data_IF_992901807788
#
_entry.id   IF_992901807788
#
_cell.length_a   1.000
_cell.length_b   1.000
_cell.length_c   1.000
_cell.angle_alpha   90.00
_cell.angle_beta   90.00
_cell.angle_gamma   90.00
#
_symmetry.space_group_name_H-M   'P 1'
#
loop_
_entity.id
_entity.type
_entity.pdbx_description
1 polymer ?
#
# COMPACT_ATOMS: atom_id res chain seq x y z
N UNK A 1 -4.41 48.24 -15.98
CA UNK A 1 -5.90 47.77 -16.58
C UNK A 1 -5.69 46.31 -17.21
N UNK A 2 -6.35 44.93 -15.92
CA UNK A 2 -5.84 44.02 -16.36
C UNK A 2 -6.40 43.07 -17.58
N UNK A 3 -6.30 42.91 -18.61
CA UNK A 3 -7.05 42.01 -19.66
C UNK A 3 -7.14 40.48 -19.20
N UNK A 4 -8.55 40.14 -18.42
CA UNK A 4 -8.83 38.99 -18.57
C UNK A 4 -9.21 39.07 -19.61
N UNK A 5 -8.30 37.64 -20.56
CA UNK A 5 -8.65 37.13 -21.68
C UNK A 5 -10.07 36.10 -21.05
N UNK A 6 -11.32 36.26 -21.35
CA UNK A 6 -12.52 35.50 -21.49
C UNK A 6 -11.93 34.43 -22.52
N UNK A 7 -11.34 33.21 -22.17
CA UNK A 7 -10.76 32.51 -23.04
C UNK A 7 -12.62 31.82 -23.17
N UNK A 8 -12.93 31.85 -23.94
CA UNK A 8 -14.45 31.46 -24.71
C UNK A 8 -13.82 30.10 -25.41
N UNK A 9 -13.69 29.23 -24.75
CA UNK A 9 -13.76 27.53 -25.03
C UNK A 9 -14.92 27.12 -25.98
N UNK A 10 -14.21 27.97 -27.53
CA UNK A 10 -14.57 27.10 -28.53
C UNK A 10 -14.82 25.56 -28.66
N UNK A 11 -16.01 24.67 -28.15
CA UNK A 11 -15.88 23.58 -28.01
C UNK A 11 -16.05 22.87 -29.33
N UNK A 12 -16.56 23.48 -30.57
CA UNK A 12 -16.45 23.03 -31.36
C UNK A 12 -15.41 22.94 -32.47
N UNK A 13 -15.01 23.87 -32.02
CA UNK A 13 -12.85 23.74 -32.68
C UNK A 13 -11.98 22.64 -32.08
N UNK A 14 -12.72 22.68 -30.27
CA UNK A 14 -12.11 21.36 -30.18
C UNK A 14 -12.09 19.87 -30.70
N UNK A 15 -13.61 19.47 -30.74
CA UNK A 15 -14.03 18.87 -31.21
C UNK A 15 -13.67 18.21 -32.49
N UNK A 16 -13.74 19.69 -33.09
CA UNK A 16 -13.23 18.83 -34.75
C UNK A 16 -11.44 18.77 -34.52
N UNK A 17 -11.03 19.29 -34.07
CA UNK A 17 -9.38 19.12 -33.47
C UNK A 17 -9.03 17.44 -33.18
N UNK A 18 -9.89 17.35 -32.13
CA UNK A 18 -9.73 16.36 -31.76
C UNK A 18 -10.55 15.03 -32.91
N UNK A 19 -11.47 15.02 -33.65
CA UNK A 19 -11.83 14.43 -34.60
C UNK A 19 -10.63 14.21 -35.65
N UNK A 20 -10.32 15.15 -36.26
CA UNK A 20 -8.54 14.91 -37.13
C UNK A 20 -7.68 14.47 -36.33
N UNK A 21 -7.40 14.84 -34.50
CA UNK A 21 -6.33 13.75 -34.52
C UNK A 21 -6.49 13.17 -33.41
N UNK A 22 -7.64 11.99 -33.57
CA UNK A 22 -8.12 10.96 -32.77
C UNK A 22 -7.19 10.27 -32.30
N UNK A 23 -5.97 9.59 -32.91
CA UNK A 23 -4.85 9.24 -32.29
C UNK A 23 -3.98 9.53 -31.41
N UNK A 24 -3.98 10.83 -31.04
CA UNK A 24 -3.82 11.76 -29.69
C UNK A 24 -4.53 10.55 -28.60
N UNK A 25 -5.08 10.30 -28.78
CA UNK A 25 -6.07 9.38 -27.59
C UNK A 25 -5.31 7.94 -27.71
N UNK A 26 -5.37 7.76 -28.98
CA UNK A 26 -4.98 5.89 -28.48
C UNK A 26 -2.86 6.13 -28.32
N UNK A 27 -2.89 7.15 -28.26
CA UNK A 27 -1.41 7.39 -27.39
C UNK A 27 -1.26 7.66 -26.63
N UNK A 28 -1.76 8.42 -26.34
CA UNK A 28 -1.94 8.40 -24.37
C UNK A 28 -2.37 7.54 -23.58
N UNK A 29 -3.82 6.62 -24.24
CA UNK A 29 -3.91 5.39 -23.52
C UNK A 29 -2.87 4.39 -23.79
N UNK A 30 -1.89 4.22 -24.85
CA UNK A 30 -0.73 3.31 -24.67
C UNK A 30 0.14 3.26 -23.67
N UNK A 31 0.50 5.01 -23.78
CA UNK A 31 1.17 5.57 -22.63
C UNK A 31 1.07 5.25 -21.22
N UNK A 32 -0.30 5.43 -21.09
CA UNK A 32 -0.96 5.28 -19.96
C UNK A 32 -1.04 3.60 -19.18
N UNK A 33 -1.44 2.60 -21.02
CA UNK A 33 -1.48 1.36 -20.62
C UNK A 33 0.51 0.78 -20.02
N UNK A 34 1.29 1.23 -20.63
CA UNK A 34 2.59 1.34 -20.28
C UNK A 34 3.63 1.54 -19.24
N UNK A 35 3.12 2.82 -18.69
CA UNK A 35 3.22 3.75 -17.59
C UNK A 35 2.43 2.13 -16.32
N UNK A 36 1.49 2.01 -16.67
CA UNK A 36 0.92 0.63 -15.60
C UNK A 36 1.60 -0.35 -15.78
N UNK A 37 1.82 -1.15 -16.76
CA UNK A 37 2.63 -2.41 -16.58
C UNK A 37 4.00 -2.24 -16.31
N UNK A 38 4.63 -1.38 -16.39
CA UNK A 38 5.75 -0.56 -15.67
C UNK A 38 5.93 -0.68 -14.01
N UNK A 39 4.54 -0.22 -13.62
CA UNK A 39 4.00 0.09 -12.32
C UNK A 39 3.97 -1.04 -11.53
N UNK A 40 2.67 -1.79 -12.52
CA UNK A 40 2.48 -3.32 -12.03
C UNK A 40 3.39 -4.46 -11.82
N UNK A 41 4.76 -4.34 -12.49
CA UNK A 41 5.79 -5.26 -12.59
C UNK A 41 6.97 -4.65 -11.64
N UNK A 42 6.99 -3.24 -11.09
CA UNK A 42 8.02 -3.04 -10.50
C UNK A 42 7.78 -3.02 -9.20
N UNK A 43 6.21 -3.27 -9.01
CA UNK A 43 5.87 -3.37 -7.25
C UNK A 43 6.30 -5.20 -6.80
N UNK A 44 6.73 -5.18 -5.49
CA UNK A 44 7.03 -6.60 -4.97
C UNK A 44 5.22 -7.19 -4.61
N UNK A 45 4.87 -8.02 -4.92
CA UNK A 45 3.75 -8.61 -4.23
C UNK A 45 3.99 -8.65 -2.68
N UNK A 46 3.14 -8.27 -1.91
CA UNK A 46 2.51 -7.83 -0.57
C UNK A 46 1.66 -8.71 -0.16
N UNK A 47 2.00 -10.12 0.43
CA UNK A 47 0.90 -10.37 1.14
C UNK A 47 0.68 -10.54 2.55
N UNK A 48 -0.38 -10.46 2.97
CA UNK A 48 -0.79 -10.05 4.46
C UNK A 48 -1.55 -11.58 5.00
N UNK A 49 -0.81 -11.86 5.81
CA UNK A 49 -1.02 -13.04 6.77
C UNK A 49 -1.06 -12.80 8.10
N UNK A 50 -2.51 -13.41 8.98
CA UNK A 50 -3.18 -13.15 10.05
C UNK A 50 -2.98 -14.22 10.82
N UNK A 51 -2.16 -14.04 12.21
CA UNK A 51 -2.18 -15.17 13.37
C UNK A 51 -2.78 -14.52 14.15
N UNK A 52 -3.23 -15.08 15.56
CA UNK A 52 -3.90 -15.20 16.50
C UNK A 52 -2.61 -16.27 17.43
N UNK A 53 -2.60 -15.57 18.74
CA UNK A 53 -1.29 -16.42 19.48
C UNK A 53 -2.02 -16.30 20.93
N UNK A 54 -2.06 -16.86 22.03
CA UNK A 54 -2.72 -16.73 23.19
C UNK A 54 -1.52 -17.21 24.03
N UNK A 55 -1.57 -16.24 24.90
CA UNK A 55 -0.79 -15.77 25.77
C UNK A 55 -0.63 -16.71 27.14
N UNK A 56 0.37 -17.69 27.94
CA UNK A 56 0.09 -18.20 29.14
C UNK A 56 0.10 -17.13 30.02
N UNK A 57 -0.41 -17.42 30.74
CA UNK A 57 -0.34 -16.55 32.00
C UNK A 57 0.78 -16.81 33.23
N UNK A 58 1.32 -16.50 33.85
CA UNK A 58 2.84 -16.71 34.60
C UNK A 58 2.00 -16.69 36.03
N UNK A 59 2.56 -17.97 36.57
CA UNK A 59 2.18 -18.38 37.91
C UNK A 59 3.34 -18.32 38.68
N UNK A 60 3.06 -18.38 39.78
CA UNK A 60 4.00 -18.18 40.91
C UNK A 60 4.46 -20.23 41.30
N UNK A 61 5.73 -20.13 42.45
CA UNK A 61 5.52 -21.58 42.45
C UNK A 61 4.44 -22.31 43.24
N UNK A 62 3.53 -21.54 43.81
CA UNK A 62 2.09 -22.00 44.43
C UNK A 62 0.80 -21.55 43.56
N UNK A 63 1.20 -21.56 42.19
CA UNK A 63 0.07 -21.66 41.36
C UNK A 63 -0.24 -20.25 41.11
N UNK A 64 0.03 -19.24 42.13
CA UNK A 64 -1.09 -17.57 42.18
C UNK A 64 -0.60 -16.50 40.89
N UNK A 65 -1.25 -16.51 39.86
CA UNK A 65 -1.38 -15.64 38.86
C UNK A 65 -0.39 -14.18 39.76
N UNK A 66 0.99 -14.26 38.55
CA UNK A 66 1.91 -13.03 38.74
C UNK A 66 1.91 -12.51 37.28
N UNK A 67 1.86 -10.69 37.38
CA UNK A 67 2.07 -9.74 36.63
C UNK A 67 3.65 -10.23 36.19
N UNK A 68 3.64 -10.94 34.91
CA UNK A 68 5.24 -11.35 34.16
C UNK A 68 5.42 -10.44 33.48
N UNK A 69 6.59 -9.71 32.79
CA UNK A 69 6.32 -9.30 31.48
C UNK A 69 6.51 -10.32 30.32
N UNK A 70 6.72 -11.36 30.11
CA UNK A 70 6.51 -12.61 29.53
C UNK A 70 4.97 -13.07 29.26
N UNK A 71 4.12 -12.37 30.17
CA UNK A 71 2.64 -13.10 29.71
C UNK A 71 2.12 -11.47 29.39
N UNK A 72 2.80 -10.31 29.22
CA UNK A 72 1.99 -9.28 28.60
C UNK A 72 1.84 -8.68 26.95
N UNK A 73 0.62 -9.31 26.92
CA UNK A 73 0.08 -9.65 25.65
C UNK A 73 0.47 -8.28 24.90
N UNK A 74 0.91 -6.88 25.31
CA UNK A 74 1.32 -5.40 24.87
C UNK A 74 2.94 -5.72 23.79
N UNK A 75 3.66 -6.38 25.49
CA UNK A 75 4.87 -6.57 25.24
C UNK A 75 5.36 -7.80 23.67
N UNK A 76 4.53 -8.60 24.07
CA UNK A 76 4.90 -9.70 22.94
C UNK A 76 3.92 -9.08 21.39
N UNK A 77 3.47 -8.13 21.19
CA UNK A 77 2.60 -7.73 19.83
C UNK A 77 3.91 -6.50 19.48
N UNK A 78 4.42 -5.62 20.33
CA UNK A 78 5.62 -5.15 19.98
C UNK A 78 6.43 -5.93 19.59
N UNK A 79 7.31 -6.68 20.41
CA UNK A 79 8.12 -7.44 19.71
C UNK A 79 8.31 -8.62 18.48
N UNK A 80 6.90 -8.78 18.69
CA UNK A 80 6.78 -9.59 17.11
C UNK A 80 6.45 -8.54 15.72
N UNK A 81 6.44 -7.30 15.63
CA UNK A 81 6.45 -6.28 14.88
C UNK A 81 7.69 -5.47 14.65
N UNK A 82 9.06 -6.02 15.61
CA UNK A 82 10.36 -5.24 15.24
C UNK A 82 10.29 -5.94 13.63
N UNK A 83 11.43 -5.13 12.73
CA UNK A 83 12.22 -5.61 11.70
C UNK A 83 13.23 -6.99 11.61
N UNK A 84 13.48 -7.15 13.06
CA UNK A 84 14.75 -8.15 13.17
C UNK A 84 13.59 -9.77 12.99
N UNK A 85 12.86 -9.30 13.70
CA UNK A 85 11.52 -11.13 14.03
C UNK A 85 10.70 -10.87 12.74
N UNK A 86 10.15 -9.60 11.67
CA UNK A 86 9.50 -9.48 10.54
C UNK A 86 10.61 -9.96 9.42
N UNK A 87 11.77 -10.19 9.72
CA UNK A 87 13.09 -10.25 8.95
C UNK A 87 13.35 -11.32 8.93
N UNK A 88 13.15 -12.14 9.94
CA UNK A 88 13.19 -13.60 10.61
C UNK A 88 12.44 -14.36 9.62
N UNK A 89 10.79 -14.27 9.75
CA UNK A 89 9.89 -14.90 9.54
C UNK A 89 9.99 -14.69 8.01
N UNK A 90 9.78 -13.43 7.13
CA UNK A 90 10.30 -13.63 5.93
C UNK A 90 10.92 -14.57 5.43
N UNK A 91 12.24 -14.53 6.07
CA UNK A 91 13.22 -15.69 5.80
C UNK A 91 12.80 -17.00 5.81
N UNK A 92 11.37 -17.32 6.56
CA UNK A 92 11.42 -18.69 7.07
C UNK A 92 10.24 -19.20 5.78
N UNK A 93 9.64 -18.19 5.20
CA UNK A 93 8.08 -18.26 4.28
C UNK A 93 8.44 -17.78 2.81
N UNK A 94 9.81 -17.11 2.61
CA UNK A 94 10.03 -16.42 1.29
C UNK A 94 11.25 -18.00 0.80
#
# INVERSE_FOLDING_TARGET
MSTRTDSEINLGALGRALAARWWLILILVLIGAGLAVVIAHARDDTYTATASVYLGQATDVNGNPVASLNANPRAAAYVAQTEEILAAAAQHVG
#
